data_IF_605675955492
#
_entry.id   IF_605675955492
#
_cell.length_a   1.000
_cell.length_b   1.000
_cell.length_c   1.000
_cell.angle_alpha   90.00
_cell.angle_beta   90.00
_cell.angle_gamma   90.00
#
_symmetry.space_group_name_H-M   'P 1'
#
loop_
_entity.id
_entity.type
_entity.pdbx_description
1 polymer ?
#
# COMPACT_ATOMS: atom_id res chain seq x y z
N UNK A 1 12.72 -1.42 -29.33
CA UNK A 1 11.11 -1.48 -28.37
C UNK A 1 11.01 -0.88 -27.25
N UNK A 2 9.24 -0.68 -27.09
CA UNK A 2 8.90 0.29 -26.28
C UNK A 2 8.09 -0.13 -25.17
N UNK A 3 7.67 -1.68 -24.74
CA UNK A 3 6.96 -2.05 -24.25
C UNK A 3 7.53 -3.55 -23.56
N UNK A 4 8.10 -4.14 -22.24
CA UNK A 4 7.91 -4.75 -22.02
C UNK A 4 7.09 -5.69 -21.16
N UNK A 5 6.83 -6.66 -21.35
CA UNK A 5 5.61 -7.65 -20.28
C UNK A 5 6.68 -8.73 -19.83
N UNK A 6 6.66 -8.80 -18.41
CA UNK A 6 7.17 -9.59 -17.76
C UNK A 6 5.65 -10.36 -16.58
N UNK A 7 4.68 -10.33 -17.03
CA UNK A 7 3.71 -10.64 -15.70
C UNK A 7 3.76 -12.13 -15.54
N UNK A 8 3.51 -12.58 -14.60
CA UNK A 8 2.96 -13.91 -14.00
C UNK A 8 4.60 -14.72 -14.08
N UNK A 9 5.13 -13.94 -13.80
CA UNK A 9 6.65 -14.73 -13.80
C UNK A 9 6.56 -14.86 -12.08
N UNK A 10 8.20 -15.26 -11.54
CA UNK A 10 8.27 -15.50 -10.42
C UNK A 10 9.54 -14.47 -9.77
N UNK A 11 9.61 -13.54 -10.81
CA UNK A 11 10.55 -12.33 -10.55
C UNK A 11 11.04 -11.79 -8.95
N UNK A 12 11.59 -11.95 -7.80
CA UNK A 12 11.74 -11.53 -7.20
C UNK A 12 12.53 -10.04 -7.25
N UNK A 13 13.36 -9.46 -7.98
CA UNK A 13 14.33 -8.59 -8.51
C UNK A 13 14.08 -8.60 -9.91
N UNK A 14 14.72 -7.59 -10.26
CA UNK A 14 15.13 -7.41 -12.04
C UNK A 14 16.41 -7.24 -12.36
N UNK A 15 17.37 -7.76 -13.36
CA UNK A 15 18.77 -7.70 -13.26
C UNK A 15 18.73 -6.55 -13.87
N UNK A 16 20.00 -5.79 -13.72
CA UNK A 16 20.32 -4.35 -13.80
C UNK A 16 20.39 -4.27 -14.93
N UNK A 17 20.48 -4.86 -16.44
CA UNK A 17 20.78 -4.85 -18.03
C UNK A 17 19.08 -3.99 -18.05
N UNK A 18 17.70 -4.03 -17.39
CA UNK A 18 16.46 -3.86 -17.45
C UNK A 18 16.69 -2.24 -17.12
N UNK A 19 17.36 -1.67 -16.53
CA UNK A 19 17.98 0.09 -16.47
C UNK A 19 18.58 0.42 -17.69
N UNK A 20 18.69 -0.26 -17.74
CA UNK A 20 19.93 0.35 -19.36
C UNK A 20 18.94 0.38 -20.61
N UNK A 21 17.74 -0.23 -20.93
CA UNK A 21 16.60 -0.01 -21.88
C UNK A 21 16.05 1.24 -22.34
N UNK A 22 17.25 2.06 -22.95
CA UNK A 22 17.01 3.65 -22.80
C UNK A 22 15.36 3.43 -23.47
N UNK A 23 15.41 2.93 -24.49
CA UNK A 23 13.71 2.69 -25.57
C UNK A 23 12.37 2.32 -24.82
N UNK A 24 12.88 1.94 -23.71
CA UNK A 24 11.46 1.42 -22.68
C UNK A 24 10.30 2.34 -22.59
N UNK A 25 9.60 2.27 -22.65
CA UNK A 25 8.12 2.69 -22.10
C UNK A 25 7.45 2.61 -21.38
N UNK A 26 7.25 1.02 -21.48
CA UNK A 26 6.42 0.50 -20.05
C UNK A 26 6.60 -0.83 -19.76
N UNK A 27 7.03 -1.17 -18.66
CA UNK A 27 7.10 -2.17 -18.43
C UNK A 27 6.44 -2.86 -17.45
N UNK A 28 5.88 -4.01 -17.28
CA UNK A 28 4.66 -4.81 -16.91
C UNK A 28 5.44 -6.00 -16.25
N UNK A 29 4.98 -5.78 -14.87
CA UNK A 29 5.83 -6.68 -13.70
C UNK A 29 4.51 -7.51 -12.85
N UNK A 30 2.66 -7.13 -13.11
CA UNK A 30 2.33 -7.54 -12.75
C UNK A 30 1.84 -9.14 -12.06
N UNK A 31 1.76 -9.80 -11.05
CA UNK A 31 1.78 -11.15 -10.57
C UNK A 31 2.88 -11.86 -10.55
N UNK A 32 4.30 -10.60 -9.91
CA UNK A 32 5.69 -11.58 -9.82
C UNK A 32 5.52 -11.27 -7.67
N UNK A 33 6.24 -11.90 -7.54
CA UNK A 33 7.02 -11.32 -5.73
C UNK A 33 7.74 -10.77 -5.86
N UNK A 34 7.96 -9.42 -6.61
CA UNK A 34 8.73 -8.29 -7.01
C UNK A 34 8.98 -8.11 -5.34
N UNK A 35 10.66 -7.98 -4.87
CA UNK A 35 11.18 -7.11 -3.83
C UNK A 35 11.87 -5.90 -4.12
N UNK A 36 12.81 -6.30 -5.34
CA UNK A 36 13.67 -4.81 -5.36
C UNK A 36 13.30 -4.63 -7.04
N UNK A 37 13.35 -2.78 -6.51
CA UNK A 37 13.36 -2.31 -8.52
C UNK A 37 14.43 -1.52 -8.53
N UNK A 38 15.19 -1.70 -7.38
CA UNK A 38 16.56 -0.78 -7.77
C UNK A 38 17.12 -0.58 -9.28
N UNK A 39 17.25 -1.75 -9.59
CA UNK A 39 18.02 -1.74 -11.27
C UNK A 39 16.58 -0.63 -12.13
N UNK A 40 15.62 -0.08 -11.34
CA UNK A 40 15.09 1.21 -12.64
C UNK A 40 15.35 2.52 -11.74
N UNK A 41 16.29 2.32 -10.47
CA UNK A 41 16.46 3.68 -9.85
C UNK A 41 17.34 5.07 -10.85
N UNK A 42 18.34 4.47 -11.35
CA UNK A 42 18.65 5.57 -12.82
C UNK A 42 18.50 5.54 -13.96
N UNK A 43 17.53 4.47 -14.13
CA UNK A 43 16.40 4.99 -15.60
C UNK A 43 16.46 5.88 -16.51
N UNK A 44 17.40 6.26 -17.60
CA UNK A 44 17.47 6.97 -17.99
C UNK A 44 16.15 8.21 -18.88
N UNK A 45 14.64 7.53 -19.08
CA UNK A 45 13.77 7.85 -19.31
C UNK A 45 12.56 7.94 -18.48
N UNK A 46 12.62 9.61 -18.02
CA UNK A 46 11.75 9.79 -16.92
C UNK A 46 10.18 9.52 -17.13
N UNK A 47 9.76 9.28 -18.11
CA UNK A 47 7.99 8.70 -18.59
C UNK A 47 7.80 7.07 -18.87
N UNK A 48 9.15 6.18 -18.18
CA UNK A 48 8.61 4.82 -18.01
C UNK A 48 7.80 4.57 -17.00
N UNK A 49 7.32 3.87 -17.52
CA UNK A 49 6.05 3.55 -16.65
C UNK A 49 6.20 2.22 -16.44
N UNK A 50 5.62 1.74 -15.01
CA UNK A 50 6.22 0.39 -13.77
C UNK A 50 5.39 0.20 -13.27
N UNK A 51 4.40 -0.95 -13.93
CA UNK A 51 3.25 -1.76 -13.28
C UNK A 51 3.23 -2.59 -12.90
N UNK A 52 3.19 -2.60 -11.55
CA UNK A 52 3.48 -3.92 -10.38
C UNK A 52 2.14 -4.00 -9.13
N UNK A 53 1.98 -4.80 -8.60
CA UNK A 53 0.77 -4.51 -7.88
C UNK A 53 -0.11 -3.95 -7.77
N UNK A 54 -0.96 -4.33 -8.91
CA UNK A 54 -2.07 -3.38 -10.01
C UNK A 54 -1.73 -1.99 -9.85
N UNK A 55 -0.97 -1.07 -9.60
CA UNK A 55 -0.85 0.11 -9.90
C UNK A 55 0.56 0.73 -11.02
N UNK A 56 0.62 1.38 -11.42
CA UNK A 56 1.91 2.19 -12.39
C UNK A 56 2.29 3.25 -10.87
N UNK A 57 3.65 1.90 -10.62
CA UNK A 57 4.54 2.95 -9.95
C UNK A 57 5.50 4.06 -9.78
N UNK A 58 5.46 5.03 -9.07
CA UNK A 58 6.19 6.43 -9.23
C UNK A 58 7.63 5.95 -9.29
N UNK A 59 8.54 6.66 -9.61
CA UNK A 59 9.90 6.31 -9.64
C UNK A 59 10.73 6.69 -8.09
N UNK A 60 9.94 7.18 -7.29
CA UNK A 60 10.63 7.03 -6.38
C UNK A 60 10.32 6.18 -5.74
N UNK A 61 9.63 5.13 -6.09
CA UNK A 61 9.67 3.75 -4.98
C UNK A 61 10.33 2.39 -5.87
N UNK A 62 11.28 3.15 -6.78
CA UNK A 62 11.48 2.11 -7.77
C UNK A 62 13.37 1.95 -6.54
N UNK A 63 13.19 1.33 -5.87
CA UNK A 63 14.36 0.80 -4.80
C UNK A 63 13.76 -0.71 -4.10
N UNK A 64 14.79 -0.78 -3.20
CA UNK A 64 14.35 -2.35 -2.97
C UNK A 64 13.36 -2.09 -1.46
N UNK A 65 12.24 -3.24 -1.11
CA UNK A 65 11.22 -2.52 -0.36
C UNK A 65 11.60 -2.39 1.06
N UNK A 66 12.76 -3.26 1.51
CA UNK A 66 13.33 -2.82 3.12
C UNK A 66 13.68 -1.23 2.50
N UNK A 67 14.30 -0.48 2.12
CA UNK A 67 14.42 0.95 1.70
C UNK A 67 12.99 1.91 1.86
N UNK A 68 12.12 1.10 1.79
CA UNK A 68 10.79 1.88 2.04
C UNK A 68 10.64 2.53 3.25
N UNK A 69 10.22 3.50 3.13
CA UNK A 69 9.92 4.58 4.83
C UNK A 69 8.56 4.98 4.49
N UNK A 70 7.79 4.46 6.19
CA UNK A 70 6.53 4.97 6.34
C UNK A 70 6.27 6.08 6.51
N UNK A 71 6.71 7.14 6.99
CA UNK A 71 6.77 8.66 6.34
C UNK A 71 6.10 8.89 4.58
N UNK A 72 6.39 8.03 3.52
CA UNK A 72 6.11 8.09 2.71
C UNK A 72 4.13 8.19 2.23
N UNK A 73 3.95 7.10 3.48
CA UNK A 73 2.21 7.15 3.71
C UNK A 73 1.46 8.37 3.77
N UNK A 74 1.92 9.46 4.26
CA UNK A 74 1.80 10.56 4.92
C UNK A 74 1.88 11.56 3.43
N UNK A 75 2.96 11.80 2.49
CA UNK A 75 2.66 12.24 1.44
C UNK A 75 2.10 12.20 0.08
N UNK A 76 2.09 10.55 0.20
CA UNK A 76 1.40 9.92 -1.08
C UNK A 76 -0.19 9.99 -0.81
N UNK A 77 -0.18 10.63 -2.17
CA UNK A 77 -1.83 10.75 -2.37
C UNK A 77 -2.95 9.85 -3.21
N UNK A 78 -1.82 8.78 -3.86
CA UNK A 78 -2.57 8.01 -4.52
C UNK A 78 -3.28 6.83 -3.99
N UNK A 79 -4.50 6.95 -3.54
CA UNK A 79 -4.78 5.79 -2.80
C UNK A 79 -4.35 4.34 -3.00
N UNK A 80 -4.37 3.95 -3.98
CA UNK A 80 -3.80 2.79 -4.79
C UNK A 80 -2.19 2.16 -4.73
N UNK A 81 -1.68 3.26 -4.73
CA UNK A 81 -0.03 3.45 -4.39
C UNK A 81 0.21 3.09 -3.07
N UNK A 82 -0.48 4.20 -2.05
CA UNK A 82 -0.47 3.93 -0.52
C UNK A 82 -1.03 2.37 -0.11
N UNK A 83 -2.35 1.77 -0.88
CA UNK A 83 -2.61 0.52 -0.12
C UNK A 83 -1.65 -0.55 -0.31
N UNK A 84 -0.48 -0.25 -1.45
CA UNK A 84 0.79 -0.62 -1.88
C UNK A 84 1.93 -0.49 -0.77
N UNK A 85 2.18 0.15 -0.33
CA UNK A 85 3.11 0.85 0.52
C UNK A 85 2.88 0.32 2.24
N UNK A 86 1.30 0.52 2.24
CA UNK A 86 0.74 -0.26 3.54
C UNK A 86 1.52 -2.13 3.56
N UNK A 87 0.72 -2.82 2.39
CA UNK A 87 0.87 -3.73 2.31
C UNK A 87 2.32 -4.90 2.44
N UNK A 88 3.36 -3.91 1.45
CA UNK A 88 4.70 -4.06 1.47
C UNK A 88 6.01 -3.50 2.51
N UNK A 89 5.30 -2.31 2.98
CA UNK A 89 5.79 -1.65 4.47
C UNK A 89 5.41 -2.49 5.60
N UNK A 90 4.76 -3.52 5.85
CA UNK A 90 3.76 -3.88 6.48
C UNK A 90 3.43 -3.44 7.77
N UNK A 91 2.34 -3.84 8.48
CA UNK A 91 1.30 -3.13 9.55
C UNK A 91 2.42 -3.15 10.97
N UNK A 92 2.84 -4.09 11.05
CA UNK A 92 3.85 -3.58 12.52
C UNK A 92 4.86 -2.76 12.22
N UNK A 93 5.85 -2.57 11.65
CA UNK A 93 6.56 -1.20 10.93
C UNK A 93 5.69 -0.37 10.95
N UNK A 94 4.98 0.16 10.37
CA UNK A 94 4.02 0.93 10.57
C UNK A 94 3.69 1.31 11.46
N UNK A 95 3.23 0.90 12.70
CA UNK A 95 2.66 1.31 14.07
C UNK A 95 4.03 1.44 15.20
N UNK A 96 4.85 0.73 14.89
CA UNK A 96 6.56 1.17 15.61
C UNK A 96 6.84 2.30 15.45
N UNK A 97 6.91 2.73 14.06
CA UNK A 97 7.70 4.50 13.34
C UNK A 97 6.17 4.95 13.74
N UNK A 98 4.95 4.79 12.84
CA UNK A 98 4.36 5.59 12.98
C UNK A 98 3.33 5.93 14.30
N UNK A 99 3.53 5.13 15.19
CA UNK A 99 2.69 5.24 16.90
C UNK A 99 1.04 5.30 16.58
N UNK A 100 0.11 4.89 15.71
CA UNK A 100 -0.91 5.67 15.32
C UNK A 100 -2.14 5.44 16.94
N UNK A 101 -3.14 6.36 17.27
CA UNK A 101 -3.63 6.43 18.42
C UNK A 101 -4.94 5.56 17.54
N UNK A 102 -5.19 4.90 18.73
CA UNK A 102 -6.44 3.72 18.90
C UNK A 102 -7.62 4.91 19.08
N UNK A 103 -8.51 5.03 18.34
CA UNK A 103 -9.95 6.08 18.24
C UNK A 103 -10.88 5.43 18.79
N UNK A 104 -11.31 4.19 18.09
CA UNK A 104 -12.32 3.56 18.69
C UNK A 104 -12.10 2.34 17.88
N UNK A 105 -13.00 0.97 18.52
CA UNK A 105 -12.61 -0.22 17.97
C UNK A 105 -14.10 -0.59 18.11
N UNK A 106 -14.37 -1.87 17.40
CA UNK A 106 -16.10 -2.90 17.00
C UNK A 106 -15.14 -4.29 16.56
N UNK A 107 -15.70 -5.10 17.84
CA UNK A 107 -15.26 -6.66 17.40
C UNK A 107 -13.79 -6.70 17.33
N UNK A 108 -13.67 -7.35 16.14
CA UNK A 108 -12.44 -7.34 15.51
C UNK A 108 -11.44 -6.56 14.80
N UNK A 109 -12.47 -4.93 14.70
CA UNK A 109 -11.66 -3.81 13.95
C UNK A 109 -11.23 -2.80 14.92
N UNK A 110 -10.75 -2.12 14.63
CA UNK A 110 -10.26 -1.09 15.19
C UNK A 110 -9.64 0.27 13.92
N UNK A 111 -10.20 1.26 14.56
CA UNK A 111 -9.64 2.63 13.88
C UNK A 111 -8.76 3.66 14.82
N UNK A 112 -7.38 3.80 13.82
CA UNK A 112 -6.37 3.85 14.52
C UNK A 112 -6.59 5.63 13.62
N UNK A 113 -5.79 6.41 13.98
CA UNK A 113 -5.34 7.25 13.65
C UNK A 113 -4.28 7.80 13.54
N UNK A 114 -3.31 8.35 12.28
CA UNK A 114 -2.08 8.24 12.61
C UNK A 114 -2.08 10.09 12.58
N UNK A 115 -1.20 10.94 13.49
CA UNK A 115 -1.00 12.36 13.88
C UNK A 115 0.34 12.99 13.68
N UNK A 116 0.03 13.87 12.57
CA UNK A 116 1.66 13.77 12.31
C UNK A 116 1.61 15.88 12.45
N UNK A 117 2.95 15.74 12.44
CA UNK A 117 3.24 17.11 12.79
C UNK A 117 2.92 18.60 11.80
N UNK A 118 2.26 18.64 10.80
CA UNK A 118 2.33 19.28 9.68
C UNK A 118 1.02 19.24 8.90
N UNK A 119 0.17 20.48 8.72
CA UNK A 119 -0.38 20.54 7.86
C UNK A 119 -1.35 19.76 6.78
N UNK A 120 -1.19 18.68 6.91
CA UNK A 120 -1.71 17.40 5.83
C UNK A 120 -2.67 16.46 6.82
N UNK A 121 -3.52 16.17 5.40
CA UNK A 121 -4.44 15.35 5.93
C UNK A 121 -4.60 14.47 7.08
N UNK A 122 -5.39 13.96 7.83
CA UNK A 122 -5.36 13.24 8.99
C UNK A 122 -5.91 11.77 8.65
N UNK A 123 -4.43 10.70 8.53
CA UNK A 123 -4.73 9.60 7.87
C UNK A 123 -5.33 8.39 9.09
N UNK A 124 -6.57 8.25 8.80
CA UNK A 124 -7.50 7.17 9.37
C UNK A 124 -7.35 5.71 8.90
N UNK A 125 -7.16 5.06 9.62
CA UNK A 125 -6.60 3.83 9.22
C UNK A 125 -7.91 2.54 10.09
N UNK A 126 -8.57 1.60 9.36
CA UNK A 126 -9.25 0.64 9.76
C UNK A 126 -8.44 -0.74 9.80
N UNK A 127 -8.20 -1.02 10.74
CA UNK A 127 -7.33 -2.42 11.23
C UNK A 127 -8.61 -3.80 11.13
N UNK A 128 -8.30 -4.84 11.05
CA UNK A 128 -8.92 -6.01 11.04
C UNK A 128 -8.24 -6.72 11.28
N UNK A 129 -8.50 -7.79 12.38
CA UNK A 129 -7.62 -8.70 12.73
C UNK A 129 -8.08 -10.05 12.83
N UNK A 130 -7.82 -10.72 11.45
CA UNK A 130 -8.76 -12.02 11.18
C UNK A 130 -8.65 -12.75 12.45
N UNK A 131 -10.11 -13.17 13.58
CA UNK A 131 -9.59 -14.36 14.78
C UNK A 131 -8.90 -15.55 14.48
N UNK A 132 -9.77 -15.85 13.36
CA UNK A 132 -9.00 -17.76 12.90
C UNK A 132 -7.62 -18.12 12.68
N UNK A 133 -6.87 -16.55 12.20
CA UNK A 133 -5.87 -16.77 11.28
C UNK A 133 -4.77 -15.77 12.15
N UNK A 134 -5.34 -14.84 13.22
CA UNK A 134 -4.92 -13.68 13.42
C UNK A 134 -3.86 -12.71 12.44
N UNK A 135 -4.21 -12.85 10.71
CA UNK A 135 -3.86 -12.02 9.78
C UNK A 135 -4.60 -10.64 9.78
N UNK A 136 -4.00 -9.64 9.96
CA UNK A 136 -3.93 -8.36 9.90
C UNK A 136 -3.92 -7.46 8.49
N UNK A 137 -5.28 -7.19 8.25
CA UNK A 137 -5.68 -6.70 7.36
C UNK A 137 -6.35 -4.98 7.29
N UNK A 138 -5.65 -3.76 6.54
CA UNK A 138 -5.51 -2.58 7.08
C UNK A 138 -5.44 -1.62 6.19
N UNK A 139 -6.70 -0.86 5.87
CA UNK A 139 -7.35 -0.25 5.16
C UNK A 139 -6.91 1.51 5.24
N UNK A 140 -6.45 1.99 4.08
CA UNK A 140 -7.39 3.90 4.80
C UNK A 140 -8.76 3.92 4.54
N UNK A 141 -9.24 4.78 5.32
CA UNK A 141 -10.58 5.16 5.47
C UNK A 141 -10.29 6.90 5.59
N UNK A 142 -11.79 7.46 5.11
CA UNK A 142 -11.83 8.99 5.32
C UNK A 142 -12.11 9.17 6.53
N UNK A 143 -11.64 10.66 7.24
CA UNK A 143 -11.81 10.98 8.46
C UNK A 143 -13.55 10.91 9.24
N UNK A 144 -13.25 9.46 10.20
CA UNK A 144 -14.39 9.34 10.72
C UNK A 144 -14.14 9.23 12.38
N UNK A 145 -15.55 9.34 13.32
CA UNK A 145 -15.21 9.24 14.86
C UNK A 145 -15.63 7.83 15.12
N UNK A 146 -15.49 6.47 14.26
CA UNK A 146 -15.91 5.62 14.79
C UNK A 146 -15.12 4.12 14.33
N UNK A 147 -15.31 3.35 14.52
CA UNK A 147 -14.56 1.95 13.92
C UNK A 147 -16.04 1.72 12.82
N UNK A 148 -17.22 2.03 13.35
CA UNK A 148 -18.62 1.37 12.59
C UNK A 148 -18.80 2.06 11.54
N UNK A 149 -18.59 3.56 11.22
CA UNK A 149 -18.64 4.65 10.26
C UNK A 149 -17.78 4.16 8.96
N UNK A 150 -15.93 3.72 9.73
CA UNK A 150 -15.29 3.19 8.80
C UNK A 150 -15.26 1.66 8.29
N UNK A 151 -15.93 1.00 8.48
CA UNK A 151 -17.02 -0.43 8.33
C UNK A 151 -17.84 -0.05 7.47
N UNK A 152 -18.25 0.56 7.48
CA UNK A 152 -19.50 0.97 6.76
C UNK A 152 -18.94 1.85 5.40
N UNK A 153 -17.85 2.41 5.44
CA UNK A 153 -17.51 3.48 4.04
C UNK A 153 -16.96 2.22 3.32
N UNK A 154 -15.88 1.02 3.93
CA UNK A 154 -15.36 -0.25 3.62
C UNK A 154 -16.04 -1.17 3.01
N UNK A 155 -17.27 -1.20 3.52
CA UNK A 155 -18.55 -2.38 2.77
C UNK A 155 -19.47 -1.37 1.97
N UNK A 156 -19.20 -0.19 1.15
CA UNK A 156 -20.31 0.24 0.55
C UNK A 156 -21.62 0.88 1.48
N UNK A 157 -21.54 1.15 2.71
CA UNK A 157 -22.69 1.61 3.45
C UNK A 157 -23.25 0.97 4.45
N UNK A 158 -22.73 -0.33 3.87
CA UNK A 158 -23.72 -1.41 4.71
C UNK A 158 -23.47 -1.37 6.53
N UNK A 159 -24.21 -1.58 7.20
CA UNK A 159 -24.20 -1.66 8.60
C UNK A 159 -23.24 -2.74 9.04
N UNK A 160 -22.36 -2.79 9.99
CA UNK A 160 -21.41 -3.75 10.51
C UNK A 160 -22.20 -4.90 11.46
N UNK A 161 -23.31 -4.75 11.86
CA UNK A 161 -24.07 -5.33 12.67
C UNK A 161 -25.30 -6.38 11.54
N UNK A 162 -25.23 -6.33 10.47
CA UNK A 162 -25.68 -6.54 8.78
C UNK A 162 -24.95 -8.03 8.92
N UNK A 163 -24.36 -8.32 8.97
CA UNK A 163 -23.18 -9.22 9.04
C UNK A 163 -22.66 -10.23 10.18
N UNK A 164 -22.87 -9.25 11.22
CA UNK A 164 -22.29 -9.93 12.50
C UNK A 164 -23.69 -11.02 12.98
N UNK A 165 -24.86 -11.17 12.08
CA UNK A 165 -26.08 -11.51 12.76
C UNK A 165 -25.61 -13.49 11.55
N UNK A 166 -24.72 -13.41 10.79
CA UNK A 166 -24.31 -14.40 9.86
C UNK A 166 -23.63 -15.57 10.38
N UNK A 167 -23.32 -15.36 12.16
CA UNK A 167 -22.24 -16.44 12.58
C UNK A 167 -23.02 -17.30 13.65
#
# INVERSE_FOLDING_TARGET
MKTLDLRSNQLTQLPPEVGQLQNLKTLDLGNNPIQDLSALANHSNPGLKVSCWGVTLPCQYWTHLSEWKTEWLLTERNAEVRKVLIEKIGYDRICQELKPLELDSWHEYTLLKIVYDVDIELIHLLKMTCPSTGHIHVLRVPPVTSAREAIRWANWDVDPEAFAAET
#
